data_IF_799504862830
#
_entry.id   IF_799504862830
#
_cell.length_a   1.000
_cell.length_b   1.000
_cell.length_c   1.000
_cell.angle_alpha   90.00
_cell.angle_beta   90.00
_cell.angle_gamma   90.00
#
_symmetry.space_group_name_H-M   'P 1'
#
loop_
_entity.id
_entity.type
_entity.pdbx_description
1 polymer ?
#
# COMPACT_ATOMS: atom_id res chain seq x y z
N UNK A 1 37.40 -26.36 -2.62
CA UNK A 1 36.73 -24.93 -3.52
C UNK A 1 35.09 -24.89 -2.74
N UNK A 2 35.28 -23.95 -1.92
CA UNK A 2 33.14 -24.31 -1.38
C UNK A 2 32.83 -22.79 -1.92
N UNK A 3 31.90 -22.66 -3.08
CA UNK A 3 31.13 -21.42 -3.46
C UNK A 3 30.55 -20.97 -2.08
N UNK A 4 30.85 -19.48 -1.72
CA UNK A 4 29.80 -18.88 -0.96
C UNK A 4 28.49 -18.50 -1.45
N UNK A 5 27.35 -19.44 -0.68
CA UNK A 5 25.98 -19.41 -0.93
C UNK A 5 25.56 -17.37 -0.99
N UNK A 6 24.86 -17.20 -2.14
CA UNK A 6 24.63 -15.58 -2.65
C UNK A 6 23.28 -15.41 -1.45
N UNK A 7 22.81 -14.98 -0.85
CA UNK A 7 21.87 -14.52 0.00
C UNK A 7 21.03 -13.86 -1.15
N UNK A 8 20.02 -14.36 -1.93
CA UNK A 8 18.96 -14.24 -2.72
C UNK A 8 17.78 -13.21 -2.10
N UNK A 9 18.25 -12.34 -1.69
CA UNK A 9 17.04 -10.86 -1.93
C UNK A 9 15.73 -11.39 -1.51
N UNK A 10 15.24 -11.82 -0.29
CA UNK A 10 14.10 -11.96 0.21
C UNK A 10 13.76 -11.00 1.44
N UNK A 11 14.35 -9.49 1.46
CA UNK A 11 13.48 -8.73 2.48
C UNK A 11 12.29 -8.04 1.65
N UNK A 12 11.52 -9.11 1.44
CA UNK A 12 10.16 -8.34 1.09
C UNK A 12 9.47 -7.51 2.89
N UNK A 13 10.51 -6.32 2.25
CA UNK A 13 9.56 -5.65 3.40
C UNK A 13 8.45 -4.76 3.03
N UNK A 14 7.57 -5.06 3.68
CA UNK A 14 6.33 -5.26 3.33
C UNK A 14 5.90 -3.24 3.58
N UNK A 15 6.23 -2.75 2.36
CA UNK A 15 6.69 -1.12 2.34
C UNK A 15 5.61 -0.55 0.77
N UNK A 16 4.21 -1.29 0.78
CA UNK A 16 3.59 -1.00 -0.45
C UNK A 16 3.29 0.61 -0.52
N UNK A 17 4.02 0.97 -1.57
CA UNK A 17 3.60 2.27 -1.88
C UNK A 17 2.36 2.83 -2.33
N UNK A 18 1.81 3.83 -1.56
CA UNK A 18 0.28 3.85 -2.39
C UNK A 18 0.51 5.55 -1.95
N UNK A 19 -0.55 5.94 -2.92
CA UNK A 19 -1.18 7.36 -3.05
C UNK A 19 -2.05 7.94 -1.72
N UNK A 20 -1.83 8.48 -1.22
CA UNK A 20 -2.87 9.51 -0.43
C UNK A 20 -3.11 10.67 -0.77
N UNK A 21 -4.42 11.25 -0.38
CA UNK A 21 -5.09 12.67 -0.92
C UNK A 21 -4.51 13.33 0.42
N UNK A 22 -3.54 14.71 -0.19
CA UNK A 22 -3.05 15.56 1.16
C UNK A 22 -3.87 15.71 1.83
N UNK A 23 -3.41 16.27 3.06
CA UNK A 23 -4.16 17.19 4.43
C UNK A 23 -4.88 18.51 3.75
N UNK A 24 -4.53 18.86 2.91
CA UNK A 24 -4.89 20.37 2.24
C UNK A 24 -6.13 20.16 1.79
N UNK A 25 -7.32 20.31 2.36
CA UNK A 25 -8.75 20.61 1.86
C UNK A 25 -8.99 21.75 0.43
N UNK A 26 -7.82 22.38 0.29
CA UNK A 26 -7.71 23.40 -0.85
C UNK A 26 -6.69 22.96 -2.21
N UNK A 27 -6.53 21.66 -1.93
CA UNK A 27 -5.45 21.38 -2.56
C UNK A 27 -5.75 19.52 -3.21
N UNK A 28 -6.21 19.43 -3.47
CA UNK A 28 -6.53 17.83 -3.74
C UNK A 28 -5.74 17.05 -4.77
N UNK A 29 -4.35 16.85 -4.19
CA UNK A 29 -3.26 16.51 -4.58
C UNK A 29 -2.71 14.93 -4.11
N UNK A 30 -2.68 14.23 -4.94
CA UNK A 30 -2.04 13.27 -4.46
C UNK A 30 -0.88 12.81 -4.56
N UNK A 31 -0.05 12.50 -3.16
CA UNK A 31 0.86 12.22 -2.63
C UNK A 31 1.12 11.19 -2.06
N UNK A 32 2.54 10.76 -2.74
CA UNK A 32 3.24 9.19 -2.15
C UNK A 32 3.64 9.19 -0.53
N UNK A 33 3.14 8.11 -0.23
CA UNK A 33 2.56 7.56 1.39
C UNK A 33 3.03 5.97 1.09
N UNK A 34 3.39 5.48 2.05
CA UNK A 34 3.78 3.78 2.71
C UNK A 34 2.34 3.29 3.46
N UNK A 35 1.68 2.72 2.59
CA UNK A 35 0.90 1.75 3.89
C UNK A 35 1.78 1.20 4.95
N UNK A 36 1.32 1.53 6.28
CA UNK A 36 1.96 0.83 7.30
C UNK A 36 0.98 -0.07 7.90
N UNK A 37 -0.61 0.15 8.34
CA UNK A 37 -1.51 -0.79 8.29
C UNK A 37 -2.66 -0.73 8.61
N UNK A 38 -3.11 -1.56 8.01
CA UNK A 38 -4.99 -1.37 8.10
C UNK A 38 -5.80 -1.03 9.18
N UNK A 39 -6.69 -0.31 9.93
CA UNK A 39 -7.44 0.04 11.15
C UNK A 39 -8.45 -0.76 11.25
N UNK A 40 -8.66 -0.89 9.96
CA UNK A 40 -10.00 -1.36 9.73
C UNK A 40 -10.96 -1.32 8.53
N UNK A 41 -12.35 -1.73 8.34
CA UNK A 41 -12.47 -2.11 6.98
C UNK A 41 -12.34 -1.09 6.14
N UNK A 42 -12.38 0.02 6.41
CA UNK A 42 -12.65 1.51 5.21
C UNK A 42 -11.52 2.15 5.70
N UNK A 43 -10.43 2.13 6.86
CA UNK A 43 -9.64 2.76 7.40
C UNK A 43 -8.02 2.01 7.44
N UNK A 44 -6.70 3.05 6.32
CA UNK A 44 -5.50 2.62 6.99
C UNK A 44 -5.01 3.44 7.24
N UNK A 45 -3.94 3.35 7.79
CA UNK A 45 -2.57 4.03 7.98
C UNK A 45 -1.38 4.00 7.49
N UNK A 46 -1.53 5.11 6.70
CA UNK A 46 0.14 5.38 5.87
C UNK A 46 1.16 6.70 6.37
N UNK A 47 2.12 6.02 6.08
CA UNK A 47 3.22 6.59 6.68
C UNK A 47 3.64 7.60 5.33
N UNK A 48 3.83 9.12 5.80
CA UNK A 48 4.06 10.06 4.84
C UNK A 48 4.52 10.85 5.66
N UNK A 49 6.16 11.34 4.98
CA UNK A 49 7.91 11.58 5.84
C UNK A 49 7.60 11.66 6.98
N UNK A 50 7.43 10.55 7.46
CA UNK A 50 7.57 9.84 8.74
C UNK A 50 6.52 10.04 10.08
N UNK A 51 4.91 10.42 9.22
CA UNK A 51 3.91 11.04 10.14
C UNK A 51 3.24 9.68 9.90
N UNK A 52 2.76 9.57 10.83
CA UNK A 52 1.75 8.23 10.71
C UNK A 52 0.00 9.18 10.27
N UNK A 53 -0.76 8.68 9.22
CA UNK A 53 -2.14 9.60 8.75
C UNK A 53 -3.36 8.22 8.85
N UNK A 54 -4.33 8.89 9.03
CA UNK A 54 -5.43 7.71 9.30
C UNK A 54 -6.17 8.16 7.94
N UNK A 55 -6.21 7.73 6.66
CA UNK A 55 -6.94 7.61 5.37
C UNK A 55 -8.26 6.71 5.50
N UNK A 56 -8.86 7.33 5.01
CA UNK A 56 -10.27 6.37 4.14
C UNK A 56 -9.55 5.43 2.95
N UNK A 57 -9.96 4.55 2.62
CA UNK A 57 -9.67 3.56 1.46
C UNK A 57 -9.99 4.26 0.05
N UNK A 58 -11.17 5.00 0.26
CA UNK A 58 -11.33 6.00 -0.85
C UNK A 58 -10.43 7.26 -1.06
N UNK A 59 -9.48 7.39 -0.18
CA UNK A 59 -8.46 8.71 -0.28
C UNK A 59 -7.29 8.17 -0.47
N UNK A 60 -7.03 7.03 -0.44
CA UNK A 60 -6.01 6.12 -1.09
C UNK A 60 -5.54 5.19 -2.42
N UNK A 61 -4.71 5.60 -3.37
CA UNK A 61 -4.66 4.34 -4.09
C UNK A 61 -3.93 3.77 -4.01
N UNK A 62 -3.74 2.79 -4.17
CA UNK A 62 -2.79 1.69 -3.93
C UNK A 62 -2.27 1.61 -5.77
N UNK A 63 -0.89 1.89 -4.94
CA UNK A 63 0.11 1.88 -6.61
C UNK A 63 0.11 -0.03 -6.90
N UNK A 64 -1.05 0.07 -7.86
CA UNK A 64 -1.52 -1.56 -8.67
C UNK A 64 0.31 -1.78 -9.49
N UNK A 65 1.27 -1.75 -8.86
CA UNK A 65 2.21 -2.37 -10.00
C UNK A 65 2.04 -4.54 -9.82
N UNK A 66 1.01 -4.71 -8.98
CA UNK A 66 0.26 -6.21 -9.02
C UNK A 66 -1.30 -6.34 -9.15
N UNK A 67 -1.48 -6.55 -10.27
CA UNK A 67 -2.96 -6.90 -10.09
C UNK A 67 -2.91 -8.52 -9.34
N UNK A 68 -3.53 -8.38 -8.39
CA UNK A 68 -4.57 -9.72 -7.55
C UNK A 68 -5.72 -9.34 -8.05
N UNK A 69 -6.23 -8.89 -9.22
CA UNK A 69 -7.32 -9.18 -9.61
C UNK A 69 -8.26 -10.73 -8.74
N UNK A 70 -8.43 -10.62 -7.51
CA UNK A 70 -9.39 -11.39 -7.71
C UNK A 70 -10.87 -10.98 -7.21
N UNK A 71 -11.14 -10.75 -8.85
CA UNK A 71 -12.59 -10.62 -9.08
C UNK A 71 -12.90 -12.03 -8.84
N UNK A 72 -13.53 -12.43 -7.29
CA UNK A 72 -14.11 -13.81 -7.05
C UNK A 72 -15.42 -14.08 -7.58
N UNK A 73 -15.44 -14.57 -9.15
CA UNK A 73 -16.44 -15.12 -9.57
C UNK A 73 -16.76 -15.85 -9.12
N UNK A 74 -17.98 -16.07 -8.50
CA UNK A 74 -18.56 -17.50 -8.17
C UNK A 74 -19.92 -17.50 -8.72
N UNK A 75 -20.42 -17.93 -9.75
CA UNK A 75 -21.69 -18.03 -10.29
C UNK A 75 -22.86 -18.81 -9.41
N UNK A 76 -23.98 -19.13 -10.06
CA UNK A 76 -25.55 -19.35 -10.10
C UNK A 76 -26.28 -19.52 -8.68
N UNK A 77 -26.83 -19.35 -8.48
CA UNK A 77 -28.56 -20.00 -8.80
C UNK A 77 -29.72 -19.49 -9.13
#
# INVERSE_FOLDING_TARGET
MRTPDSPRNSEQTSNQQVYCLSCNTRVDKWIPATVHSRLGDIHYNVIFQGKHLKRHVNQIRSFLGNHQSTGSSNEAE
#
